data_IF_035672548533
#
_entry.id   IF_035672548533
#
_cell.length_a   1.000
_cell.length_b   1.000
_cell.length_c   1.000
_cell.angle_alpha   90.00
_cell.angle_beta   90.00
_cell.angle_gamma   90.00
#
_symmetry.space_group_name_H-M   'P 1'
#
loop_
_entity.id
_entity.type
_entity.pdbx_description
1 polymer ?
#
# COMPACT_ATOMS: atom_id res chain seq x y z
N UNK A 1 -7.27 -16.71 11.61
CA UNK A 1 -5.95 -16.11 11.12
C UNK A 1 -6.70 -14.96 10.50
N UNK A 2 -5.94 -13.31 11.25
CA UNK A 2 -6.67 -12.12 10.76
C UNK A 2 -6.70 -12.36 9.12
N UNK A 3 -7.93 -11.60 8.86
CA UNK A 3 -8.77 -11.41 7.06
C UNK A 3 -7.72 -10.25 6.76
N UNK A 4 -7.43 -10.05 5.63
CA UNK A 4 -6.75 -8.64 5.37
C UNK A 4 -7.35 -8.40 4.68
N UNK A 5 -7.62 -6.83 4.77
CA UNK A 5 -8.33 -5.87 3.75
C UNK A 5 -7.29 -4.49 2.80
N UNK A 6 -7.12 -4.75 1.80
CA UNK A 6 -5.91 -3.84 1.31
C UNK A 6 -7.24 -2.98 0.21
N UNK A 7 -7.45 -1.36 0.44
CA UNK A 7 -8.26 -0.24 -0.06
C UNK A 7 -7.10 0.70 -1.09
N UNK A 8 -7.53 0.35 -2.39
CA UNK A 8 -6.62 0.92 -3.23
C UNK A 8 -7.12 1.21 -5.04
N UNK A 9 -6.66 2.32 -5.81
CA UNK A 9 -6.92 1.93 -7.04
C UNK A 9 -6.52 1.16 -7.60
N UNK A 10 -6.84 0.56 -8.44
CA UNK A 10 -5.87 -0.24 -9.79
C UNK A 10 -5.91 0.41 -10.59
N UNK A 11 -4.94 -0.21 -11.66
CA UNK A 11 -5.04 0.67 -13.16
C UNK A 11 -4.14 -0.15 -13.45
N UNK A 12 -4.16 -0.52 -15.11
CA UNK A 12 -3.65 -1.47 -16.09
C UNK A 12 -2.55 -0.71 -16.79
N UNK A 13 -1.37 -0.54 -16.52
CA UNK A 13 -0.14 0.08 -16.92
C UNK A 13 0.57 -0.74 -18.21
N UNK A 14 0.64 0.06 -19.60
CA UNK A 14 0.80 -0.58 -20.82
C UNK A 14 2.15 0.33 -21.17
N UNK A 15 3.20 -0.56 -21.23
CA UNK A 15 4.40 0.37 -21.29
C UNK A 15 4.91 0.68 -22.32
N UNK A 16 5.69 1.64 -23.11
CA UNK A 16 5.77 1.72 -24.59
C UNK A 16 7.21 2.19 -24.56
N UNK A 17 7.98 1.70 -25.29
CA UNK A 17 8.84 1.93 -25.73
C UNK A 17 9.80 1.99 -27.19
N UNK A 18 10.33 2.88 -27.66
CA UNK A 18 10.38 3.61 -29.19
C UNK A 18 9.82 3.89 -30.04
N UNK A 19 8.29 4.24 -28.97
CA UNK A 19 6.92 3.97 -29.71
C UNK A 19 6.43 2.72 -30.15
N UNK A 20 6.84 1.94 -29.64
CA UNK A 20 5.96 0.29 -29.57
C UNK A 20 5.53 0.00 -27.95
N UNK A 21 4.55 -0.84 -28.02
CA UNK A 21 4.52 -1.29 -26.49
C UNK A 21 5.03 -2.26 -26.45
N UNK A 22 6.20 -2.39 -25.25
CA UNK A 22 6.65 -3.37 -24.42
C UNK A 22 6.04 -4.55 -23.78
N UNK A 23 4.97 -4.03 -22.76
CA UNK A 23 4.40 -4.54 -21.77
C UNK A 23 3.64 -4.46 -21.91
N UNK A 24 2.48 -5.15 -20.58
CA UNK A 24 1.35 -4.28 -20.13
C UNK A 24 0.62 -5.24 -19.08
N UNK A 25 0.41 -4.53 -17.59
CA UNK A 25 0.34 -5.41 -16.68
C UNK A 25 -0.38 -4.89 -15.85
N UNK A 26 -1.42 -5.41 -14.98
CA UNK A 26 -2.35 -4.81 -13.06
C UNK A 26 -0.93 -3.75 -12.49
N UNK A 27 -1.38 -2.38 -11.92
CA UNK A 27 -0.45 -1.91 -11.24
C UNK A 27 -1.12 -1.54 -10.22
N UNK A 28 -1.10 -1.32 -9.35
CA UNK A 28 -1.56 -0.33 -7.97
C UNK A 28 -0.78 -0.38 -6.47
N UNK A 29 -0.58 0.21 -5.66
CA UNK A 29 0.03 0.49 -4.63
C UNK A 29 -0.61 -0.95 -3.91
N UNK A 30 -1.63 -0.85 -3.72
CA UNK A 30 -2.47 -1.76 -2.72
C UNK A 30 -2.65 -2.95 -3.42
N UNK A 31 -2.70 -3.12 -5.03
CA UNK A 31 -2.66 -4.19 -5.70
C UNK A 31 -1.20 -4.62 -5.14
N UNK A 32 -0.30 -4.32 -5.59
CA UNK A 32 0.79 -5.02 -5.24
C UNK A 32 0.66 -5.96 -3.83
N UNK A 33 1.23 -5.12 -2.88
CA UNK A 33 1.28 -5.38 -1.81
C UNK A 33 -0.47 -6.58 -1.53
N UNK A 34 -1.78 -6.97 -2.09
CA UNK A 34 -2.22 -7.60 -2.13
C UNK A 34 -1.90 -8.59 -2.49
N UNK A 35 -1.29 -8.82 -3.98
CA UNK A 35 -0.68 -9.95 -4.57
C UNK A 35 0.61 -10.70 -3.98
N UNK A 36 1.32 -9.61 -2.89
CA UNK A 36 2.64 -10.12 -2.50
C UNK A 36 1.91 -11.10 -1.05
N UNK A 37 1.16 -10.77 -0.81
CA UNK A 37 -0.21 -11.28 0.73
C UNK A 37 -0.65 -12.86 0.15
N UNK A 38 -1.39 -12.50 -0.61
CA UNK A 38 -2.06 -13.54 -1.41
C UNK A 38 -0.99 -15.01 -1.87
N UNK A 39 0.26 -14.34 -2.08
CA UNK A 39 1.16 -15.62 -2.58
C UNK A 39 2.11 -16.22 -1.31
N UNK A 40 1.59 -15.05 -0.19
CA UNK A 40 2.07 -16.19 1.32
C UNK A 40 0.56 -16.57 1.68
N UNK A 41 -0.64 -17.04 1.20
CA UNK A 41 -1.69 -17.68 1.25
C UNK A 41 -2.19 -16.80 2.36
N UNK A 42 -2.45 -15.59 2.70
CA UNK A 42 -2.74 -14.97 3.90
C UNK A 42 -4.82 -15.18 3.26
N UNK A 43 -5.49 -14.52 4.24
CA UNK A 43 -7.15 -14.20 3.18
C UNK A 43 -6.90 -12.82 2.70
N UNK A 44 -6.71 -12.55 1.48
CA UNK A 44 -6.42 -11.06 1.53
C UNK A 44 -7.92 -10.91 0.36
N UNK A 45 -7.99 -9.58 1.14
CA UNK A 45 -9.73 -8.67 0.27
C UNK A 45 -9.25 -7.62 -0.27
N UNK A 46 -9.17 -7.68 -1.37
CA UNK A 46 -8.95 -6.55 -2.19
C UNK A 46 -10.28 -5.61 -2.31
N UNK A 47 -10.49 -4.75 -1.67
CA UNK A 47 -11.28 -3.38 -2.12
C UNK A 47 -11.36 -2.05 -3.27
N UNK A 48 -11.50 -2.13 -4.27
CA UNK A 48 -11.34 -1.51 -5.53
C UNK A 48 -12.85 -1.43 -6.04
N UNK A 49 -12.63 -0.50 -7.27
CA UNK A 49 -13.60 -0.37 -8.18
C UNK A 49 -13.14 0.04 -9.83
N UNK A 50 -13.83 -1.06 -10.78
CA UNK A 50 -13.09 -0.59 -12.46
C UNK A 50 -14.21 -0.89 -13.15
N UNK A 51 -14.10 -1.10 -14.35
CA UNK A 51 -14.68 -1.29 -14.95
C UNK A 51 -15.56 -2.43 -15.82
N UNK A 52 -16.86 -3.10 -16.06
CA UNK A 52 -17.29 -4.49 -16.69
C UNK A 52 -16.61 -4.86 -17.90
N UNK A 53 -15.30 -4.27 -17.88
CA UNK A 53 -14.78 -4.45 -19.46
C UNK A 53 -13.55 -5.88 -19.35
N UNK A 54 -13.13 -5.79 -20.69
CA UNK A 54 -11.61 -7.10 -20.76
C UNK A 54 -10.75 -6.64 -20.19
N UNK A 55 -9.66 -5.48 -19.96
CA UNK A 55 -8.68 -4.92 -18.46
C UNK A 55 -9.80 -5.36 -17.38
N UNK A 56 -10.84 -5.09 -16.95
CA UNK A 56 -11.05 -5.18 -15.53
C UNK A 56 -11.15 -7.12 -14.95
N UNK A 57 -11.57 -7.59 -16.04
CA UNK A 57 -11.70 -9.35 -16.32
C UNK A 57 -9.93 -9.61 -16.24
N UNK A 58 -9.08 -9.13 -16.57
CA UNK A 58 -7.41 -9.38 -16.62
C UNK A 58 -6.87 -9.08 -15.23
N UNK A 59 -7.55 -7.87 -14.46
CA UNK A 59 -7.24 -7.74 -13.26
C UNK A 59 -7.72 -8.76 -12.57
N UNK A 60 -9.01 -8.44 -12.31
CA UNK A 60 -9.83 -10.08 -11.24
C UNK A 60 -8.78 -11.04 -11.73
N UNK A 61 -8.97 -11.76 -12.87
CA UNK A 61 -8.20 -12.95 -13.19
C UNK A 61 -7.03 -13.01 -12.44
N UNK A 62 -5.77 -11.71 -12.43
CA UNK A 62 -4.56 -11.79 -12.23
C UNK A 62 -4.65 -12.05 -10.66
N UNK A 63 -5.61 -11.27 -10.07
CA UNK A 63 -5.78 -11.00 -8.48
C UNK A 63 -6.29 -12.60 -8.33
N UNK A 64 -7.16 -13.24 -8.41
CA UNK A 64 -7.50 -14.67 -8.16
C UNK A 64 -6.36 -15.37 -8.07
N UNK A 65 -5.65 -15.24 -9.33
CA UNK A 65 -4.42 -16.41 -9.64
C UNK A 65 -3.11 -16.28 -8.70
N UNK A 66 -3.18 -14.95 -7.68
CA UNK A 66 -2.51 -14.90 -7.07
C UNK A 66 -2.90 -15.29 -5.34
N UNK A 67 -4.19 -15.84 -5.39
CA UNK A 67 -5.00 -16.29 -4.22
C UNK A 67 -5.84 -14.93 -3.43
N UNK A 68 -5.69 -13.90 -3.96
CA UNK A 68 -6.90 -12.46 -3.82
C UNK A 68 -8.09 -13.01 -3.69
N UNK A 69 -8.70 -12.51 -2.66
CA UNK A 69 -10.41 -12.36 -3.03
C UNK A 69 -10.71 -11.00 -3.57
N UNK A 70 -11.99 -10.88 -4.72
CA UNK A 70 -12.19 -9.80 -5.39
C UNK A 70 -13.47 -9.66 -5.12
N UNK A 71 -14.29 -10.28 -4.40
CA UNK A 71 -16.05 -10.28 -4.24
C UNK A 71 -16.31 -8.84 -3.10
N UNK A 72 -14.98 -7.63 -2.92
CA UNK A 72 -15.58 -6.47 -2.71
C UNK A 72 -14.27 -5.73 -3.71
N UNK A 73 -14.53 -6.10 -5.10
CA UNK A 73 -13.98 -5.24 -6.14
C UNK A 73 -15.39 -4.84 -6.82
N UNK A 74 -15.51 -3.64 -6.58
CA UNK A 74 -17.19 -3.38 -7.69
C UNK A 74 -16.94 -2.82 -8.82
N UNK A 75 -18.06 -3.43 -10.06
CA UNK A 75 -17.55 -3.53 -11.23
C UNK A 75 -18.76 -2.89 -11.89
N UNK A 76 -18.16 -1.86 -12.67
CA UNK A 76 -19.28 -1.02 -13.13
C UNK A 76 -19.58 -0.92 -14.94
N UNK A 77 -20.95 -1.19 -15.09
CA UNK A 77 -20.88 -1.69 -16.72
C UNK A 77 -20.31 -0.34 -17.71
N UNK A 78 -21.27 0.72 -17.62
CA UNK A 78 -20.84 2.24 -18.34
C UNK A 78 -19.15 2.68 -17.84
N UNK A 79 -18.47 2.06 -17.36
CA UNK A 79 -17.57 3.02 -16.93
C UNK A 79 -16.75 2.17 -17.62
N UNK A 80 -15.08 2.50 -17.96
CA UNK A 80 -13.88 1.82 -18.12
C UNK A 80 -12.90 1.70 -17.11
N UNK A 81 -12.12 0.18 -17.31
CA UNK A 81 -11.33 0.42 -16.15
C UNK A 81 -10.02 1.44 -16.26
N UNK A 82 -8.99 2.09 -15.14
CA UNK A 82 -8.26 2.68 -15.42
C UNK A 82 -7.24 2.76 -16.00
N UNK A 83 -6.64 3.21 -17.14
CA UNK A 83 -5.54 3.06 -17.82
C UNK A 83 -4.56 3.90 -17.61
N UNK A 84 -3.03 3.45 -17.32
CA UNK A 84 -1.99 4.09 -17.52
C UNK A 84 -1.36 3.93 -18.79
N UNK A 85 -0.78 4.78 -19.53
CA UNK A 85 0.16 4.58 -20.22
C UNK A 85 1.54 5.44 -20.27
N UNK A 86 2.38 4.41 -19.84
CA UNK A 86 3.91 5.02 -19.37
C UNK A 86 4.79 4.92 -20.83
N UNK A 87 5.27 5.88 -21.08
CA UNK A 87 6.64 5.95 -21.81
C UNK A 87 8.17 6.03 -21.85
N UNK A 88 8.69 5.54 -21.69
CA UNK A 88 10.17 5.21 -21.85
C UNK A 88 11.06 5.80 -22.01
N UNK A 89 11.54 6.20 -21.87
CA UNK A 89 13.08 7.59 -22.61
C UNK A 89 14.02 6.45 -22.54
N UNK A 90 15.29 7.42 -23.21
CA UNK A 90 16.57 6.57 -23.51
C UNK A 90 17.05 5.86 -21.86
N UNK A 91 16.59 6.69 -20.83
CA UNK A 91 17.14 6.34 -19.68
C UNK A 91 16.40 5.34 -18.72
N UNK A 92 15.22 4.46 -19.57
CA UNK A 92 13.98 3.95 -18.99
C UNK A 92 13.90 4.72 -17.74
N UNK A 93 13.35 6.42 -17.87
CA UNK A 93 12.37 7.40 -17.06
C UNK A 93 11.55 6.73 -18.06
N UNK A 94 10.19 6.71 -16.84
CA UNK A 94 9.04 6.47 -17.34
C UNK A 94 8.04 8.16 -17.22
N UNK A 95 7.24 8.59 -18.16
CA UNK A 95 6.34 9.23 -18.32
C UNK A 95 5.00 9.06 -18.11
N UNK A 96 3.84 9.11 -17.32
CA UNK A 96 2.61 8.78 -17.40
C UNK A 96 1.82 9.54 -17.98
N UNK A 97 0.59 8.99 -18.60
CA UNK A 97 -0.88 9.55 -19.02
C UNK A 97 -1.85 9.05 -18.68
N UNK A 98 -2.52 9.22 -17.81
CA UNK A 98 -3.59 8.38 -17.37
C UNK A 98 -5.12 8.74 -18.24
N UNK A 99 -6.11 7.44 -17.98
CA UNK A 99 -7.42 7.26 -18.16
C UNK A 99 -7.85 6.89 -17.59
N UNK A 100 -8.92 7.71 -17.01
CA UNK A 100 -9.54 7.21 -15.82
C UNK A 100 -10.50 7.89 -15.62
N UNK A 101 -12.24 6.77 -15.97
CA UNK A 101 -13.72 7.20 -15.95
C UNK A 101 -14.20 6.49 -14.46
N UNK A 102 -14.25 7.03 -13.86
CA UNK A 102 -15.35 6.53 -12.60
C UNK A 102 -16.37 7.02 -12.85
N UNK A 103 -17.63 7.02 -12.14
CA UNK A 103 -18.41 7.61 -11.44
C UNK A 103 -18.57 8.05 -10.37
N UNK A 104 -19.54 9.04 -9.97
CA UNK A 104 -19.66 10.40 -8.95
C UNK A 104 -19.52 9.06 -7.52
N UNK A 105 -20.47 8.25 -7.65
CA UNK A 105 -20.72 7.57 -6.16
C UNK A 105 -19.82 6.00 -6.39
N UNK A 106 -18.62 5.85 -6.29
CA UNK A 106 -17.70 4.91 -5.95
C UNK A 106 -17.97 4.39 -4.88
N UNK A 107 -17.96 3.04 -4.72
CA UNK A 107 -18.03 2.07 -3.42
C UNK A 107 -19.28 2.02 -2.17
N UNK A 108 -20.77 2.55 -3.03
CA UNK A 108 -21.40 3.03 -2.28
C UNK A 108 -22.18 1.83 -1.66
N UNK A 109 -22.11 0.60 -2.26
CA UNK A 109 -23.44 -0.55 -2.30
C UNK A 109 -21.98 -1.32 -1.35
N UNK A 110 -21.20 -1.33 -1.05
CA UNK A 110 -19.84 -1.97 -0.37
C UNK A 110 -20.13 -2.26 0.77
N UNK A 111 -19.98 -3.76 1.37
CA UNK A 111 -20.50 -4.09 2.59
C UNK A 111 -19.66 -4.87 3.03
N UNK A 112 -18.77 -4.21 4.55
CA UNK A 112 -17.14 -5.34 4.51
C UNK A 112 -17.84 -5.87 6.04
N UNK A 113 -17.40 -6.93 6.05
CA UNK A 113 -17.82 -7.36 7.58
C UNK A 113 -16.43 -8.04 8.45
N UNK A 114 -15.93 -6.99 8.65
CA UNK A 114 -14.96 -6.70 9.83
C UNK A 114 -14.85 -7.46 10.99
N UNK A 115 -14.34 -8.31 11.41
CA UNK A 115 -14.14 -8.27 12.76
C UNK A 115 -12.26 -8.05 14.02
N UNK A 116 -12.62 -8.50 15.16
CA UNK A 116 -11.40 -7.94 15.92
C UNK A 116 -10.23 -8.80 15.50
N UNK A 117 -8.91 -8.33 15.21
CA UNK A 117 -7.52 -8.49 14.91
C UNK A 117 -7.54 -8.33 13.65
N UNK A 118 -8.78 -8.00 12.61
CA UNK A 118 -8.28 -8.13 11.16
C UNK A 118 -7.28 -6.80 10.66
N UNK A 119 -6.89 -6.96 9.70
CA UNK A 119 -5.71 -5.64 9.14
C UNK A 119 -6.54 -4.92 7.97
N UNK A 120 -6.47 -3.64 8.31
CA UNK A 120 -7.06 -2.73 7.22
C UNK A 120 -5.25 -2.30 6.44
N UNK A 121 -4.92 -2.35 5.37
CA UNK A 121 -4.15 -1.60 4.86
C UNK A 121 -4.72 -0.59 3.75
N UNK A 122 -4.40 0.65 4.10
CA UNK A 122 -5.32 1.73 2.80
C UNK A 122 -4.08 2.70 2.27
N UNK A 123 -4.30 3.10 0.97
CA UNK A 123 -3.23 4.86 1.04
C UNK A 123 -3.54 5.61 -0.06
N UNK A 124 -2.16 5.79 -0.94
CA UNK A 124 -1.88 6.73 -1.23
C UNK A 124 -3.32 7.29 -2.42
N UNK A 125 -3.12 7.90 -3.88
CA UNK A 125 -4.23 8.66 -4.10
C UNK A 125 -5.88 8.55 -3.70
N UNK A 126 -6.01 7.50 -3.89
CA UNK A 126 -7.59 6.14 -3.67
C UNK A 126 -7.75 6.94 -2.19
N UNK A 127 -7.11 7.20 -1.06
CA UNK A 127 -7.35 7.21 0.10
C UNK A 127 -7.53 9.06 0.05
N UNK A 128 -7.05 9.90 -0.48
CA UNK A 128 -7.59 11.43 -0.63
C UNK A 128 -7.95 11.50 -2.03
N UNK A 129 -8.78 10.77 -2.76
CA UNK A 129 -9.98 10.82 -3.82
C UNK A 129 -10.81 11.67 -3.07
N UNK A 130 -11.32 12.84 -3.39
CA UNK A 130 -12.60 13.78 -2.69
C UNK A 130 -13.99 13.25 -2.84
N UNK A 131 -13.97 12.28 -4.04
CA UNK A 131 -15.25 11.55 -4.44
C UNK A 131 -15.39 10.30 -3.50
N UNK A 132 -14.44 9.66 -2.90
CA UNK A 132 -14.01 8.42 -2.46
C UNK A 132 -14.01 8.77 -0.48
N UNK A 133 -14.13 9.57 -0.60
CA UNK A 133 -13.84 10.29 1.00
C UNK A 133 -15.28 10.24 2.00
N UNK A 134 -16.51 9.89 1.56
CA UNK A 134 -17.36 9.55 2.20
C UNK A 134 -17.92 8.28 2.75
N UNK A 135 -17.27 7.62 1.85
CA UNK A 135 -17.51 6.31 2.35
C UNK A 135 -16.29 5.37 2.52
N UNK A 136 -15.02 5.91 2.37
CA UNK A 136 -13.79 5.69 3.00
C UNK A 136 -13.57 6.08 4.41
N UNK A 137 -14.63 7.05 4.91
CA UNK A 137 -14.27 7.39 6.41
C UNK A 137 -15.50 5.96 7.04
N UNK A 138 -16.54 6.26 6.45
CA UNK A 138 -17.32 5.14 6.93
C UNK A 138 -17.00 3.92 7.12
N UNK A 139 -15.63 3.36 5.93
CA UNK A 139 -15.34 1.97 6.02
C UNK A 139 -14.03 1.92 7.43
N UNK A 140 -13.40 3.01 7.36
CA UNK A 140 -12.07 3.43 8.23
C UNK A 140 -12.53 3.11 9.81
N UNK A 141 -13.55 3.75 10.00
CA UNK A 141 -14.54 4.28 10.96
C UNK A 141 -14.92 2.84 11.44
N UNK A 142 -16.04 2.11 10.75
CA UNK A 142 -16.43 0.36 10.96
C UNK A 142 -15.35 -0.43 11.23
N UNK A 143 -14.13 -0.67 10.44
CA UNK A 143 -12.83 -0.69 11.12
C UNK A 143 -12.42 -0.52 12.43
N UNK A 144 -12.21 0.77 12.16
CA UNK A 144 -11.76 0.89 14.03
C UNK A 144 -12.61 0.45 14.73
N UNK A 145 -13.97 0.68 14.70
CA UNK A 145 -14.87 0.61 15.73
C UNK A 145 -14.85 -1.26 16.33
N UNK A 146 -14.31 -1.87 15.06
CA UNK A 146 -14.36 -3.33 15.36
C UNK A 146 -12.95 -3.90 15.96
N UNK A 147 -12.35 -3.31 15.97
CA UNK A 147 -11.04 -3.47 16.48
C UNK A 147 -9.92 -4.10 15.52
N UNK A 148 -10.03 -3.80 14.23
CA UNK A 148 -9.14 -3.36 13.27
C UNK A 148 -7.76 -3.24 13.47
N UNK A 149 -6.50 -3.41 13.11
CA UNK A 149 -5.48 -2.41 12.66
C UNK A 149 -5.61 -1.65 11.63
N UNK A 150 -5.16 -0.75 11.84
CA UNK A 150 -5.48 0.24 10.49
C UNK A 150 -4.24 0.81 10.08
N UNK A 151 -3.48 0.27 9.07
CA UNK A 151 -2.55 0.92 8.31
C UNK A 151 -2.47 2.00 7.08
N UNK A 152 -2.09 3.23 7.14
CA UNK A 152 -2.09 4.52 6.13
C UNK A 152 -0.41 3.72 5.55
N UNK A 153 -0.23 4.11 4.08
CA UNK A 153 0.67 4.36 3.60
C UNK A 153 0.50 5.94 2.91
N UNK A 154 0.67 7.07 2.41
CA UNK A 154 0.47 7.91 1.86
C UNK A 154 1.30 8.16 0.44
N UNK A 155 1.73 7.27 0.47
CA UNK A 155 3.06 7.12 -1.04
C UNK A 155 2.41 7.63 -2.09
N UNK A 156 2.65 9.39 -1.61
CA UNK A 156 1.91 10.43 -2.30
C UNK A 156 3.16 10.83 -3.47
N UNK A 157 2.43 11.79 -4.35
CA UNK A 157 3.79 11.95 -5.74
C UNK A 157 3.87 13.20 -5.77
N UNK A 158 5.32 13.41 -6.23
CA UNK A 158 5.17 14.63 -7.37
C UNK A 158 4.39 15.48 -7.70
N UNK A 159 3.84 14.82 -8.75
CA UNK A 159 2.95 14.90 -9.93
C UNK A 159 1.70 16.16 -9.34
N UNK A 160 1.06 15.57 -7.74
CA UNK A 160 -0.12 15.96 -7.20
C UNK A 160 0.64 17.03 -6.01
N UNK A 161 1.60 17.43 -5.79
CA UNK A 161 2.46 18.82 -5.25
C UNK A 161 1.47 19.73 -5.37
N UNK A 162 0.82 20.27 -6.40
CA UNK A 162 -0.11 21.55 -6.56
C UNK A 162 -1.37 21.23 -6.22
N UNK A 163 -1.59 19.95 -5.55
CA UNK A 163 -2.99 19.85 -5.15
C UNK A 163 -2.73 19.77 -3.53
N UNK A 164 -1.56 19.88 -3.13
CA UNK A 164 -1.71 19.19 -1.81
C UNK A 164 -2.13 20.15 -0.43
N UNK A 165 -1.99 21.36 -0.40
CA UNK A 165 -2.80 22.15 0.46
C UNK A 165 -4.74 22.13 0.23
N UNK A 166 -5.06 21.37 -1.22
CA UNK A 166 -6.94 20.43 -0.52
C UNK A 166 -6.26 19.51 -0.13
N UNK A 167 -5.70 18.53 -0.29
CA UNK A 167 -5.55 17.07 -0.19
C UNK A 167 -4.70 16.88 1.04
N UNK A 168 -4.28 17.76 2.20
CA UNK A 168 -3.80 17.69 3.33
C UNK A 168 -4.45 17.64 4.14
N UNK A 169 -5.71 17.89 4.52
CA UNK A 169 -6.67 17.34 5.33
C UNK A 169 -7.49 15.97 5.39
N UNK A 170 -7.28 15.52 4.14
CA UNK A 170 -7.35 14.15 3.60
C UNK A 170 -6.35 13.26 4.29
N UNK A 171 -5.58 13.90 4.36
CA UNK A 171 -3.87 13.06 4.99
C UNK A 171 -3.70 12.85 6.47
N UNK A 172 -4.51 13.87 6.60
CA UNK A 172 -4.89 14.59 8.54
C UNK A 172 -5.45 13.38 9.03
N UNK A 173 -6.62 13.46 8.59
CA UNK A 173 -7.56 12.53 8.89
C UNK A 173 -7.46 10.73 8.96
N UNK A 174 -6.49 10.76 7.70
CA UNK A 174 -5.75 9.22 7.67
C UNK A 174 -5.22 8.75 8.56
N UNK A 175 -3.82 9.91 8.61
CA UNK A 175 -3.12 9.69 10.27
C UNK A 175 -4.33 9.39 11.15
N UNK A 176 -4.98 10.49 11.60
CA UNK A 176 -5.67 10.54 12.90
C UNK A 176 -6.25 8.97 13.15
N UNK A 177 -7.05 7.99 11.96
CA UNK A 177 -7.42 6.87 12.47
C UNK A 177 -6.82 5.67 12.55
N UNK A 178 -5.51 5.83 12.05
CA UNK A 178 -4.47 4.92 11.88
C UNK A 178 -3.80 4.36 12.78
N UNK A 179 -3.63 3.29 13.32
CA UNK A 179 -2.54 2.52 14.49
C UNK A 179 -1.04 2.74 13.84
N UNK A 180 -1.21 2.65 12.45
CA UNK A 180 0.46 2.77 12.13
C UNK A 180 0.49 3.43 10.74
N UNK A 181 1.46 4.33 10.49
CA UNK A 181 1.81 5.05 9.34
C UNK A 181 3.28 4.19 8.71
N UNK A 182 3.20 4.24 7.39
CA UNK A 182 4.33 3.59 6.48
C UNK A 182 4.73 5.09 5.80
N UNK A 183 5.99 5.77 5.68
CA UNK A 183 6.02 6.57 4.78
C UNK A 183 7.46 6.60 4.09
N UNK A 184 7.68 6.71 2.84
CA UNK A 184 9.49 7.38 2.81
C UNK A 184 9.87 8.53 3.66
N UNK A 185 10.88 8.85 3.31
CA UNK A 185 11.82 10.01 3.43
C UNK A 185 10.65 11.03 2.54
N UNK A 186 10.84 10.74 1.08
CA UNK A 186 10.09 11.64 0.16
C UNK A 186 8.83 11.96 0.54
N UNK A 187 7.93 11.23 0.90
CA UNK A 187 6.46 11.33 1.65
C UNK A 187 6.25 12.56 2.64
N UNK A 188 7.03 12.14 3.39
CA UNK A 188 7.19 12.74 4.96
C UNK A 188 7.32 14.43 4.58
N UNK A 189 8.97 14.41 3.82
CA UNK A 189 8.99 15.76 3.28
C UNK A 189 8.55 16.28 2.79
N UNK A 190 7.56 15.85 1.39
CA UNK A 190 6.78 16.21 0.39
C UNK A 190 5.47 17.12 1.04
N UNK A 191 4.97 16.46 2.17
CA UNK A 191 3.46 16.28 2.75
C UNK A 191 3.43 17.42 3.82
N UNK A 192 5.02 17.22 4.86
CA UNK A 192 4.82 18.32 6.00
C UNK A 192 6.44 18.67 5.61
N UNK A 193 7.03 18.73 5.16
CA UNK A 193 8.58 19.45 5.24
C UNK A 193 9.60 18.55 6.08
N UNK A 194 9.24 17.60 6.82
CA UNK A 194 9.95 16.97 7.34
C UNK A 194 11.12 16.03 6.80
N UNK A 195 12.39 16.70 7.66
CA UNK A 195 14.03 16.44 6.84
C UNK A 195 14.71 15.18 7.23
N UNK A 196 14.02 14.81 8.73
CA UNK A 196 14.23 13.41 9.43
C UNK A 196 13.36 12.98 9.89
N UNK A 197 13.54 11.51 10.24
CA UNK A 197 12.29 10.73 10.89
C UNK A 197 11.94 11.29 12.47
N UNK A 198 12.54 12.24 13.24
CA UNK A 198 12.02 12.52 14.41
C UNK A 198 11.23 13.86 14.52
N UNK A 199 11.39 14.56 13.14
CA UNK A 199 10.65 15.79 12.61
C UNK A 199 9.42 15.06 11.76
N UNK A 200 9.61 14.08 11.43
CA UNK A 200 8.80 13.09 10.51
C UNK A 200 7.17 12.49 12.12
N UNK A 201 7.97 11.90 13.04
CA UNK A 201 7.22 11.10 14.01
C UNK A 201 6.45 11.86 14.75
N UNK A 202 7.44 13.27 15.22
CA UNK A 202 6.35 14.26 15.94
C UNK A 202 5.17 14.45 15.17
N UNK A 203 5.34 15.37 13.91
CA UNK A 203 4.37 15.55 13.27
C UNK A 203 3.41 14.41 13.07
N UNK A 204 3.40 12.67 12.77
CA UNK A 204 2.46 12.01 13.34
C UNK A 204 1.65 12.27 14.44
N UNK A 205 2.17 12.00 15.94
CA UNK A 205 1.90 11.93 17.06
C UNK A 205 0.87 13.57 17.31
N UNK A 206 1.32 14.98 16.81
CA UNK A 206 0.13 15.82 16.63
C UNK A 206 -0.80 15.53 16.05
N UNK A 207 -0.83 14.37 14.77
CA UNK A 207 -2.17 14.39 13.98
C UNK A 207 -2.28 13.03 15.09
N UNK A 208 -1.63 12.23 15.76
CA UNK A 208 -2.54 11.58 16.80
C UNK A 208 -2.30 9.92 16.54
N UNK A 209 -1.24 9.65 16.04
CA UNK A 209 -0.79 8.12 15.43
C UNK A 209 0.70 7.98 16.30
N UNK A 210 0.62 7.18 17.28
CA UNK A 210 1.35 6.99 18.06
C UNK A 210 2.84 5.71 17.59
N UNK A 211 2.70 4.91 16.04
CA UNK A 211 3.30 4.40 15.14
C UNK A 211 3.83 4.51 14.01
N UNK A 212 5.31 4.73 13.94
CA UNK A 212 5.73 4.81 12.27
C UNK A 212 6.76 4.14 11.99
N UNK A 213 6.86 3.68 10.14
CA UNK A 213 8.31 3.33 9.84
C UNK A 213 8.37 4.08 8.89
N UNK A 214 9.69 4.54 8.93
CA UNK A 214 10.23 5.83 8.34
C UNK A 214 10.65 4.78 7.06
N UNK A 215 11.10 5.22 6.01
CA UNK A 215 12.10 4.36 4.72
C UNK A 215 12.43 5.48 4.39
N UNK A 216 13.88 5.13 3.99
CA UNK A 216 14.78 5.85 2.96
C UNK A 216 15.46 5.29 2.08
N UNK A 217 15.09 4.82 1.00
CA UNK A 217 15.95 4.37 -0.06
C UNK A 217 16.87 3.34 0.51
N UNK A 218 18.48 3.49 0.34
CA UNK A 218 19.32 2.59 0.74
C UNK A 218 20.01 2.94 2.30
N UNK A 219 19.61 3.88 2.83
CA UNK A 219 19.45 4.53 4.18
C UNK A 219 18.67 3.30 5.13
N UNK A 220 19.12 3.33 5.97
CA UNK A 220 18.59 2.82 7.46
C UNK A 220 17.02 2.83 7.22
N UNK A 221 16.44 2.07 7.89
CA UNK A 221 15.29 2.47 8.17
C UNK A 221 14.88 2.06 9.69
N UNK A 222 13.80 2.58 9.70
CA UNK A 222 13.44 2.56 11.07
C UNK A 222 11.74 2.26 11.17
N UNK A 223 11.89 1.93 12.88
CA UNK A 223 10.19 1.94 13.31
C UNK A 223 10.31 2.62 14.45
N UNK A 224 9.38 3.78 14.90
CA UNK A 224 9.25 4.30 16.04
C UNK A 224 7.78 4.53 16.31
N UNK A 225 7.58 3.57 17.93
CA UNK A 225 6.56 3.44 18.74
C UNK A 225 6.46 3.80 19.70
N UNK A 226 5.70 5.01 20.06
CA UNK A 226 5.63 5.74 21.10
C UNK A 226 7.55 6.19 21.55
N UNK A 227 7.83 5.61 23.02
CA UNK A 227 9.45 6.10 23.23
C UNK A 227 10.34 5.13 22.91
N UNK A 228 10.13 3.90 21.69
CA UNK A 228 11.20 2.88 21.13
C UNK A 228 11.07 3.26 19.69
N UNK A 229 12.34 3.38 19.61
CA UNK A 229 12.94 3.53 18.63
C UNK A 229 13.59 2.29 17.57
N UNK A 230 13.42 1.17 16.72
CA UNK A 230 14.35 0.54 16.29
C UNK A 230 14.88 1.02 14.73
N UNK A 231 16.36 0.47 14.61
CA UNK A 231 16.51 1.21 13.64
C UNK A 231 17.56 -0.36 12.90
N UNK A 232 16.73 -0.72 11.73
CA UNK A 232 17.49 -1.95 11.01
C UNK A 232 18.27 -1.14 9.38
N UNK A 233 19.56 -1.90 9.39
CA UNK A 233 19.58 -1.60 7.36
C UNK A 233 19.12 -2.71 6.73
N UNK A 234 19.23 -1.63 5.68
CA UNK A 234 18.40 -2.13 4.29
C UNK A 234 20.12 -3.39 3.56
N UNK A 235 19.34 -4.33 3.18
CA UNK A 235 20.34 -5.35 2.53
C UNK A 235 20.97 -4.80 1.06
N UNK A 236 22.12 -4.84 0.95
CA UNK A 236 22.86 -4.15 -0.20
C UNK A 236 22.55 -5.45 -1.27
N UNK A 237 21.58 -4.63 -2.31
CA UNK A 237 21.70 -5.78 -3.63
C UNK A 237 21.61 -4.18 -4.77
N UNK A 238 22.07 -4.55 -5.85
CA UNK A 238 22.19 -4.35 -7.25
C UNK A 238 20.37 -3.81 -7.69
N UNK A 239 19.49 -3.04 -7.12
CA UNK A 239 18.12 -3.07 -8.37
C UNK A 239 18.36 -3.17 -9.38
N UNK A 240 17.17 -3.96 -9.75
CA UNK A 240 16.83 -3.96 -11.59
C UNK A 240 15.61 -2.91 -11.68
N UNK A 241 14.83 -2.88 -10.37
CA UNK A 241 13.66 -2.03 -10.02
C UNK A 241 13.51 -1.45 -8.83
N UNK A 242 13.20 -0.36 -8.70
CA UNK A 242 12.83 -0.01 -6.78
C UNK A 242 10.54 0.18 -6.68
N UNK A 243 10.58 -0.05 -8.05
CA UNK A 243 8.84 0.00 -8.76
C UNK A 243 8.45 -1.12 -7.41
N UNK A 244 7.57 -1.12 -6.52
CA UNK A 244 6.75 -1.87 -5.63
C UNK A 244 7.05 -2.30 -4.75
N UNK A 245 8.67 -1.74 -4.21
CA UNK A 245 9.16 -1.73 -2.93
C UNK A 245 8.80 -1.59 -1.72
N UNK A 246 8.34 -0.26 -1.63
CA UNK A 246 7.46 0.02 -0.56
C UNK A 246 5.81 -0.28 -0.32
N UNK A 247 5.52 -1.03 -1.61
CA UNK A 247 4.25 -2.02 -1.26
C UNK A 247 5.02 -3.43 -1.09
N UNK A 248 5.44 -3.75 -1.40
CA UNK A 248 6.24 -5.33 -0.75
C UNK A 248 6.70 -4.88 0.76
N UNK A 249 7.33 -4.23 0.98
CA UNK A 249 7.39 -3.51 2.37
C UNK A 249 6.32 -4.05 3.35
N UNK A 250 5.21 -3.32 2.87
CA UNK A 250 3.71 -3.37 3.24
C UNK A 250 3.41 -4.56 3.81
N UNK A 251 3.92 -5.68 2.74
CA UNK A 251 3.32 -6.59 2.60
C UNK A 251 4.09 -7.68 3.40
N UNK A 252 5.65 -7.45 3.56
CA UNK A 252 6.27 -7.98 5.16
C UNK A 252 6.22 -7.53 6.18
N UNK A 253 5.74 -6.33 6.36
CA UNK A 253 4.29 -5.61 7.78
C UNK A 253 3.46 -6.41 8.20
N UNK A 254 2.66 -6.39 6.93
CA UNK A 254 1.14 -7.30 7.69
C UNK A 254 1.38 -8.76 7.89
N UNK A 255 2.48 -9.60 6.91
CA UNK A 255 2.95 -11.35 7.46
C UNK A 255 3.30 -11.08 8.23
N UNK A 256 4.31 -9.93 8.94
CA UNK A 256 4.62 -9.86 10.77
C UNK A 256 3.51 -10.06 11.69
N UNK A 257 2.85 -9.10 11.25
CA UNK A 257 1.55 -8.93 12.24
C UNK A 257 0.59 -10.07 12.27
N UNK A 258 0.41 -10.54 11.34
CA UNK A 258 -0.44 -11.27 11.36
C UNK A 258 0.12 -13.08 11.34
N UNK A 259 1.04 -13.20 11.32
CA UNK A 259 2.10 -14.58 11.87
C UNK A 259 2.05 -14.45 13.72
N UNK A 260 2.38 -13.12 14.09
CA UNK A 260 2.65 -13.05 15.64
C UNK A 260 1.27 -12.43 16.39
N UNK A 261 -0.21 -12.75 15.48
CA UNK A 261 -1.23 -12.54 15.74
C UNK A 261 -1.58 -11.60 16.76
N UNK A 262 -0.86 -10.29 16.12
CA UNK A 262 -0.76 -8.85 16.93
C UNK A 262 -1.91 -8.57 16.88
N UNK A 263 -3.13 -7.47 17.89
CA UNK A 263 -3.85 -7.18 17.72
C UNK A 263 -4.02 -5.81 18.14
N UNK A 264 -5.29 -5.12 18.06
CA UNK A 264 -5.45 -3.20 17.66
C UNK A 264 -4.47 -3.07 19.42
N UNK A 265 -4.28 -3.70 20.43
CA UNK A 265 -4.34 -3.61 21.95
C UNK A 265 -2.55 -3.60 21.69
N UNK A 266 -2.21 -4.53 21.00
CA UNK A 266 -0.58 -4.70 21.10
C UNK A 266 0.07 -3.25 20.68
N UNK A 267 -0.67 -2.74 19.15
CA UNK A 267 -0.18 -1.93 18.85
C UNK A 267 -0.05 -0.37 19.86
N UNK A 268 -0.64 -0.21 20.49
CA UNK A 268 -0.23 0.84 21.80
C UNK A 268 1.10 0.36 22.70
N UNK A 269 1.58 -0.51 22.41
CA UNK A 269 2.60 -1.09 23.20
C UNK A 269 3.92 -2.14 22.45
N UNK A 270 4.13 -1.93 21.17
CA UNK A 270 4.68 -3.11 20.18
C UNK A 270 5.78 -3.40 20.99
N UNK A 271 6.28 -4.43 21.25
CA UNK A 271 7.64 -5.00 21.48
C UNK A 271 8.78 -4.58 20.67
N UNK A 272 9.84 -4.36 21.19
CA UNK A 272 11.18 -4.22 20.95
C UNK A 272 11.56 -5.77 18.87
N UNK A 273 11.19 -6.79 19.60
CA UNK A 273 10.97 -7.89 19.22
C UNK A 273 10.61 -7.95 17.62
N UNK A 274 8.95 -7.41 17.62
CA UNK A 274 8.65 -7.60 16.87
C UNK A 274 8.91 -5.70 15.84
N UNK A 275 8.87 -5.36 16.76
CA UNK A 275 9.62 -3.96 15.89
C UNK A 275 10.61 -4.57 14.75
N UNK A 276 11.55 -5.53 15.07
CA UNK A 276 13.09 -5.47 14.58
C UNK A 276 12.49 -7.10 13.66
N UNK A 277 11.15 -7.48 13.57
CA UNK A 277 10.56 -8.47 13.14
C UNK A 277 9.94 -7.71 11.65
N UNK A 278 9.21 -6.64 11.81
CA UNK A 278 8.66 -6.24 11.17
C UNK A 278 9.47 -5.44 10.17
N UNK A 279 10.41 -4.86 10.85
CA UNK A 279 11.63 -4.36 9.72
C UNK A 279 12.47 -4.87 8.67
N UNK A 280 12.80 -6.30 9.51
CA UNK A 280 13.66 -7.04 8.51
C UNK A 280 12.82 -7.98 7.18
N UNK A 281 11.73 -8.56 8.08
CA UNK A 281 10.53 -8.69 6.77
C UNK A 281 10.25 -7.73 5.74
N UNK A 282 9.97 -6.78 6.19
CA UNK A 282 9.45 -5.65 5.36
C UNK A 282 10.98 -5.08 4.40
N UNK A 283 11.89 -5.27 4.85
CA UNK A 283 13.54 -5.32 4.44
C UNK A 283 13.22 -6.32 3.16
N UNK A 284 13.66 -7.58 3.87
CA UNK A 284 13.62 -8.57 2.64
C UNK A 284 12.54 -8.72 1.35
N UNK A 285 11.49 -8.53 1.98
CA UNK A 285 10.22 -8.19 0.75
C UNK A 285 10.53 -7.79 0.11
N UNK A 286 11.00 -6.09 0.25
CA UNK A 286 11.46 -5.10 -0.54
C UNK A 286 12.42 -5.21 -1.38
N UNK A 287 13.63 -5.85 -0.59
CA UNK A 287 14.76 -6.17 -1.71
C UNK A 287 14.69 -7.46 -2.45
N UNK A 288 13.66 -8.79 -2.18
CA UNK A 288 13.52 -9.44 -3.48
C UNK A 288 12.70 -8.71 -4.51
N UNK A 289 11.55 -7.73 -4.21
CA UNK A 289 11.03 -7.06 -5.67
C UNK A 289 12.05 -6.46 -6.34
N UNK A 290 12.91 -5.51 -5.65
CA UNK A 290 14.13 -4.90 -6.57
C UNK A 290 14.98 -5.63 -7.52
N UNK A 291 14.72 -7.03 -7.69
CA UNK A 291 15.62 -7.58 -8.10
C UNK A 291 15.18 -8.00 -9.54
N UNK A 292 13.97 -7.98 -9.68
CA UNK A 292 13.25 -8.41 -10.95
C UNK A 292 12.63 -7.09 -11.34
N UNK A 293 11.33 -6.97 -12.46
CA UNK A 293 10.69 -6.01 -12.77
C UNK A 293 9.36 -6.04 -12.56
N UNK A 294 8.85 -7.32 -11.23
CA UNK A 294 8.00 -7.34 -10.96
C UNK A 294 7.44 -6.30 -9.65
N UNK A 295 6.46 -5.87 -9.62
CA UNK A 295 5.95 -5.08 -8.28
C UNK A 295 5.67 -5.76 -7.06
N UNK A 296 5.54 -6.99 -7.19
CA UNK A 296 5.70 -7.99 -5.96
C UNK A 296 6.47 -9.56 -6.08
N UNK A 297 6.53 -9.66 -4.28
CA UNK A 297 7.33 -10.75 -4.62
C UNK A 297 6.53 -12.24 -5.41
N UNK A 298 8.19 -12.94 -5.75
CA UNK A 298 7.93 -13.67 -6.42
C UNK A 298 7.19 -15.32 -6.07
N UNK A 299 6.48 -16.13 -6.49
CA UNK A 299 6.19 -17.53 -5.73
C UNK A 299 7.17 -17.99 -4.91
N UNK A 300 8.47 -18.22 -5.47
CA UNK A 300 9.57 -18.91 -5.14
C UNK A 300 9.67 -18.22 -3.73
N UNK A 301 9.93 -17.06 -3.35
CA UNK A 301 10.52 -16.19 -2.19
C UNK A 301 9.22 -16.80 -1.17
N UNK A 302 7.99 -16.11 -1.91
CA UNK A 302 7.11 -16.81 -1.02
C UNK A 302 6.83 -18.15 -0.45
N UNK A 303 7.01 -19.16 -1.29
CA UNK A 303 7.66 -20.39 -0.63
C UNK A 303 8.19 -20.60 0.20
N UNK A 304 9.75 -19.65 -0.16
CA UNK A 304 10.48 -20.02 1.24
C UNK A 304 10.20 -19.49 2.56
N UNK A 305 9.64 -17.98 2.64
CA UNK A 305 9.20 -17.48 3.73
C UNK A 305 7.68 -18.21 4.52
N UNK A 306 7.43 -19.10 3.79
CA UNK A 306 6.13 -19.96 4.49
C UNK A 306 6.68 -20.60 5.24
N UNK A 307 7.96 -21.35 4.89
CA UNK A 307 8.48 -22.72 5.56
C UNK A 307 9.46 -22.21 6.45
N UNK A 308 9.92 -20.94 6.82
CA UNK A 308 10.99 -20.24 8.05
C UNK A 308 9.42 -19.76 9.06
#
# INVERSE_FOLDING_TARGET
>A
MARIYTLGETVYDIIFKDSKPIAAKAGGSMLNSSVSLGRLGLEVNFVSDMGMDKIGDEIVGFLKGNGVCTESVERYENYKTAIAIAFLNENNDASYTFYKDFPKDRLVSLKLDFEEGDIVLFGSFFAITESLRPVLKKILKQAHDRGCIIIYDPNFRKPHLHELEKLKPYIIENIAISDLVRGSDEDFNLVFGANNPAEAFNTLMDYGCGNMIYTANRNDILMTSQDITITASVPAITPVSTIGAGDSFNAGLIWTLARNEVTKKDMEHLSAKIMEEILANGASFASEVCLSYDNYISKEFASLVKKS
#
